data_IF_950574272763
#
_entry.id   IF_950574272763
#
_cell.length_a   1.000
_cell.length_b   1.000
_cell.length_c   1.000
_cell.angle_alpha   90.00
_cell.angle_beta   90.00
_cell.angle_gamma   90.00
#
_symmetry.space_group_name_H-M   'P 1'
#
loop_
_entity.id
_entity.type
_entity.pdbx_description
1 polymer ?
#
# COMPACT_ATOMS: atom_id res chain seq x y z
N UNK A 1 -21.89 7.61 -20.25
CA UNK A 1 -21.11 6.73 -20.52
C UNK A 1 -20.64 5.34 -19.25
N UNK A 2 -20.39 4.32 -19.68
CA UNK A 2 -19.85 2.99 -19.05
C UNK A 2 -18.61 2.72 -19.51
N UNK A 3 -17.80 2.63 -17.75
CA UNK A 3 -16.10 2.42 -17.83
C UNK A 3 -15.87 1.05 -17.31
N UNK A 4 -15.50 0.31 -18.07
CA UNK A 4 -14.97 -1.16 -17.57
C UNK A 4 -13.30 -1.10 -17.53
N UNK A 5 -13.43 -1.89 -16.47
CA UNK A 5 -11.84 -1.91 -16.20
C UNK A 5 -11.59 -0.99 -15.12
N UNK A 6 -12.41 -0.50 -14.21
CA UNK A 6 -11.69 -0.01 -12.82
C UNK A 6 -11.76 -1.03 -11.60
N UNK A 7 -10.82 -0.74 -11.01
CA UNK A 7 -10.53 -1.28 -9.62
C UNK A 7 -11.70 -1.04 -8.10
N UNK A 8 -11.86 -1.82 -7.17
CA UNK A 8 -12.16 -1.24 -5.77
C UNK A 8 -11.49 -2.40 -4.71
N UNK A 9 -10.74 -1.98 -3.72
CA UNK A 9 -10.54 -2.75 -2.79
C UNK A 9 -11.94 -2.65 -1.75
N UNK A 10 -11.96 -3.75 -1.40
CA UNK A 10 -12.84 -4.41 -0.17
C UNK A 10 -11.92 -4.66 1.13
N UNK A 11 -13.08 -4.74 2.16
CA UNK A 11 -12.30 -5.80 3.55
C UNK A 11 -14.11 -6.25 3.75
N UNK A 12 -13.54 -7.33 3.64
CA UNK A 12 -14.61 -8.06 3.67
C UNK A 12 -15.79 -7.70 3.01
N UNK A 13 -16.35 -7.42 2.04
CA UNK A 13 -17.00 -7.09 0.82
C UNK A 13 -18.13 -6.26 1.64
N UNK A 14 -16.92 -4.82 2.40
CA UNK A 14 -17.63 -3.74 2.41
C UNK A 14 -16.07 -3.49 1.75
N UNK A 15 -16.99 -1.44 1.84
CA UNK A 15 -15.96 -0.65 1.11
C UNK A 15 -15.35 -0.07 2.51
N UNK A 16 -14.39 0.22 1.84
CA UNK A 16 -12.86 1.02 3.20
C UNK A 16 -13.22 2.27 3.66
N UNK A 17 -14.15 2.99 3.42
CA UNK A 17 -14.15 4.33 3.72
C UNK A 17 -15.75 4.36 3.80
N UNK A 18 -16.92 3.49 3.87
CA UNK A 18 -18.06 3.56 3.53
C UNK A 18 -18.67 2.41 4.63
N UNK A 19 -18.32 1.53 4.72
CA UNK A 19 -18.52 0.41 5.27
C UNK A 19 -20.22 -0.14 4.63
N UNK A 20 -20.07 0.11 3.14
CA UNK A 20 -21.58 -0.31 2.67
C UNK A 20 -20.92 -1.79 2.09
N UNK A 21 -21.67 -2.58 2.35
CA UNK A 21 -21.92 -3.77 1.77
C UNK A 21 -22.25 -4.23 0.37
N UNK A 22 -21.39 -4.43 -0.28
CA UNK A 22 -21.70 -4.62 -1.82
C UNK A 22 -22.15 -5.54 -2.23
N UNK A 23 -23.00 -5.95 -3.32
CA UNK A 23 -23.39 -6.64 -3.76
C UNK A 23 -22.28 -7.80 -4.60
N UNK A 24 -22.30 -8.73 -3.81
CA UNK A 24 -20.97 -9.44 -4.52
C UNK A 24 -21.55 -10.51 -5.67
N UNK A 25 -20.29 -10.29 -6.73
CA UNK A 25 -20.73 -11.30 -7.64
C UNK A 25 -21.26 -13.12 -7.17
N UNK A 26 -21.91 -14.11 -7.94
CA UNK A 26 -22.35 -14.95 -7.92
C UNK A 26 -22.64 -16.18 -9.29
N UNK A 27 -21.92 -16.99 -9.20
CA UNK A 27 -21.18 -17.84 -9.98
C UNK A 27 -21.54 -17.39 -11.89
N UNK A 28 -20.45 -16.26 -11.63
CA UNK A 28 -19.90 -15.79 -13.10
C UNK A 28 -21.08 -14.55 -13.72
N UNK A 29 -21.93 -14.44 -12.29
CA UNK A 29 -23.30 -13.11 -12.41
C UNK A 29 -22.44 -12.36 -11.95
N UNK A 30 -22.20 -10.84 -12.16
CA UNK A 30 -21.30 -9.52 -12.45
C UNK A 30 -22.88 -9.08 -10.88
N UNK A 31 -22.72 -8.63 -9.68
CA UNK A 31 -22.95 -7.96 -8.75
C UNK A 31 -24.02 -7.14 -9.27
N UNK A 32 -25.13 -6.62 -7.86
CA UNK A 32 -26.09 -5.68 -8.69
C UNK A 32 -25.67 -4.54 -8.83
N UNK A 33 -26.07 -3.57 -9.28
CA UNK A 33 -26.21 -2.24 -9.72
C UNK A 33 -26.66 -1.24 -8.33
N UNK A 34 -25.16 -0.77 -7.93
CA UNK A 34 -25.41 0.41 -6.70
C UNK A 34 -25.45 1.56 -7.57
N UNK A 35 -26.19 2.82 -6.83
CA UNK A 35 -26.32 4.38 -7.18
C UNK A 35 -26.20 4.91 -6.09
N UNK A 36 -25.08 5.92 -5.95
CA UNK A 36 -24.40 6.91 -5.23
C UNK A 36 -25.75 8.17 -5.57
N UNK A 37 -25.62 9.08 -4.26
CA UNK A 37 -26.23 10.68 -4.36
C UNK A 37 -25.59 11.58 -5.24
N UNK A 38 -26.17 12.02 -5.85
CA UNK A 38 -25.69 13.33 -6.56
C UNK A 38 -25.91 14.83 -6.05
N UNK A 39 -24.79 15.59 -6.60
CA UNK A 39 -23.81 15.67 -6.84
C UNK A 39 -22.86 14.73 -6.24
N UNK A 40 -21.95 14.49 -6.91
CA UNK A 40 -20.34 13.94 -6.59
C UNK A 40 -19.54 14.69 -6.08
N UNK A 41 -19.33 14.19 -4.96
CA UNK A 41 -18.76 14.94 -4.20
C UNK A 41 -17.65 14.07 -2.91
N UNK A 42 -15.93 14.34 -3.55
CA UNK A 42 -14.95 14.20 -2.93
C UNK A 42 -15.04 13.86 -1.54
N UNK A 43 -14.51 12.29 -1.08
CA UNK A 43 -14.66 11.86 0.36
C UNK A 43 -16.75 11.78 0.61
N UNK A 44 -17.20 12.26 0.23
CA UNK A 44 -18.49 12.62 0.92
C UNK A 44 -19.44 11.70 0.07
N UNK A 45 -19.09 11.44 -1.45
CA UNK A 45 -20.81 11.13 -2.15
C UNK A 45 -20.16 10.69 -3.56
N UNK A 46 -20.63 9.59 -3.69
CA UNK A 46 -19.28 9.11 -4.96
C UNK A 46 -19.25 7.21 -4.45
N UNK A 47 -19.03 6.59 -5.68
CA UNK A 47 -19.05 5.76 -5.61
C UNK A 47 -17.44 5.73 -6.14
N UNK A 48 -16.73 5.18 -5.24
CA UNK A 48 -15.04 5.59 -4.94
C UNK A 48 -14.37 4.31 -5.89
N UNK A 49 -14.21 4.35 -6.65
CA UNK A 49 -12.90 3.37 -7.46
C UNK A 49 -11.52 3.85 -7.80
N UNK A 50 -10.57 3.18 -7.95
CA UNK A 50 -9.45 3.40 -9.12
C UNK A 50 -8.97 2.92 -10.17
N UNK A 51 -8.38 3.18 -10.91
CA UNK A 51 -7.38 2.85 -12.28
C UNK A 51 -6.28 1.69 -11.47
N UNK A 52 -5.77 1.24 -12.45
CA UNK A 52 -4.85 0.16 -12.67
C UNK A 52 -3.78 1.00 -11.77
N UNK A 53 -3.17 1.79 -12.02
CA UNK A 53 -1.85 2.96 -11.49
C UNK A 53 -2.12 3.15 -10.21
N UNK A 54 -3.28 3.41 -9.70
CA UNK A 54 -4.25 4.11 -8.48
C UNK A 54 -4.53 2.89 -7.63
N UNK A 55 -3.57 1.45 -7.54
CA UNK A 55 -4.42 0.98 -7.01
C UNK A 55 -3.22 0.42 -5.24
N UNK A 56 -1.61 0.97 -5.74
CA UNK A 56 -0.87 1.41 -4.56
C UNK A 56 -1.41 2.07 -3.25
N UNK A 57 -2.42 2.96 -3.28
CA UNK A 57 -3.45 4.05 -2.70
C UNK A 57 -4.59 3.52 -1.77
N UNK A 58 -4.74 2.33 -2.50
CA UNK A 58 -6.13 2.27 -2.08
C UNK A 58 -6.06 0.70 -1.64
N UNK A 59 -5.31 0.40 -1.05
CA UNK A 59 -4.93 -1.85 -0.73
C UNK A 59 -5.77 -1.89 0.28
N UNK A 60 -6.12 -2.86 0.20
CA UNK A 60 -7.23 -3.26 1.20
C UNK A 60 -7.04 -5.42 1.22
N UNK A 61 -7.59 -6.12 1.67
CA UNK A 61 -8.24 -7.69 2.07
C UNK A 61 -8.18 -7.89 0.76
N UNK A 62 -9.03 -7.33 -0.06
CA UNK A 62 -10.09 -8.04 -1.43
C UNK A 62 -9.80 -6.98 -2.86
N UNK A 63 -9.65 -7.37 -4.11
CA UNK A 63 -9.57 -6.65 -4.79
C UNK A 63 -10.51 -6.85 -6.16
N UNK A 64 -11.26 -6.14 -6.54
CA UNK A 64 -12.50 -6.36 -7.29
C UNK A 64 -12.14 -5.79 -8.73
N UNK A 65 -12.32 -6.50 -9.87
CA UNK A 65 -13.04 -5.27 -10.90
C UNK A 65 -14.28 -5.24 -10.91
N UNK A 66 -14.24 -3.66 -11.23
CA UNK A 66 -15.49 -2.91 -10.93
C UNK A 66 -16.15 -2.37 -12.32
N UNK A 67 -17.27 -2.90 -12.96
CA UNK A 67 -18.01 -1.85 -13.84
C UNK A 67 -18.70 -0.38 -13.29
N UNK A 68 -18.62 0.57 -13.56
CA UNK A 68 -19.05 1.70 -13.49
C UNK A 68 -19.51 2.93 -14.68
N UNK A 69 -20.75 3.65 -13.88
CA UNK A 69 -21.41 4.17 -15.36
C UNK A 69 -22.21 5.34 -14.59
N UNK A 70 -22.59 6.32 -16.01
CA UNK A 70 -23.65 7.86 -14.92
C UNK A 70 -22.38 8.81 -15.83
N UNK A 71 -22.41 9.76 -14.08
CA UNK A 71 -21.48 10.83 -13.91
C UNK A 71 -20.31 10.19 -13.29
N UNK A 72 -19.23 10.58 -13.67
CA UNK A 72 -18.25 10.55 -13.76
C UNK A 72 -16.54 11.56 -13.15
N UNK A 73 -16.25 11.51 -11.98
CA UNK A 73 -15.38 12.70 -11.79
C UNK A 73 -14.10 12.19 -11.40
N UNK A 74 -12.94 12.36 -12.47
CA UNK A 74 -11.55 12.10 -12.15
C UNK A 74 -10.89 12.90 -10.67
N UNK A 75 -10.38 11.88 -9.80
CA UNK A 75 -9.39 12.92 -8.90
C UNK A 75 -8.07 12.07 -9.66
N UNK A 76 -7.41 12.57 -8.78
CA UNK A 76 -5.69 12.30 -8.80
C UNK A 76 -5.28 10.94 -8.92
N UNK A 77 -6.10 9.95 -7.45
CA UNK A 77 -5.73 8.83 -7.47
C UNK A 77 -6.91 7.95 -7.29
N UNK A 78 -7.75 8.62 -7.82
CA UNK A 78 -8.82 7.68 -7.87
C UNK A 78 -10.45 8.48 -8.58
N UNK A 79 -11.55 7.89 -8.89
CA UNK A 79 -12.58 8.32 -9.33
C UNK A 79 -13.90 8.10 -8.16
N UNK A 80 -14.71 9.34 -8.94
CA UNK A 80 -16.19 8.82 -8.25
C UNK A 80 -17.09 8.76 -9.37
N UNK A 81 -17.97 7.55 -9.36
CA UNK A 81 -18.47 7.24 -10.33
C UNK A 81 -20.52 7.60 -9.35
N UNK A 82 -20.96 7.58 -10.52
CA UNK A 82 -22.54 7.43 -9.76
C UNK A 82 -23.17 6.09 -9.60
N UNK A 83 -22.53 5.45 -10.56
CA UNK A 83 -23.68 4.09 -10.56
C UNK A 83 -22.08 2.93 -10.66
N UNK A 84 -22.28 1.58 -10.15
CA UNK A 84 -21.29 0.71 -10.03
C UNK A 84 -21.51 -0.64 -9.69
N UNK A 85 -20.82 -1.42 -10.33
CA UNK A 85 -21.62 -3.13 -10.08
C UNK A 85 -20.32 -3.51 -9.81
N UNK A 86 -19.71 -4.65 -9.38
CA UNK A 86 -18.63 -6.02 -9.11
C UNK A 86 -18.78 -6.55 -10.16
N UNK A 87 -18.07 -7.31 -11.17
CA UNK A 87 -17.80 -7.52 -11.91
C UNK A 87 -17.07 -9.40 -11.41
N UNK A 88 -16.01 -9.60 -10.68
CA UNK A 88 -14.71 -10.49 -10.51
C UNK A 88 -13.91 -10.23 -9.54
N UNK A 89 -13.48 -11.00 -8.72
CA UNK A 89 -12.71 -10.73 -7.72
C UNK A 89 -11.26 -11.04 -8.99
N UNK A 90 -10.09 -10.13 -8.06
CA UNK A 90 -8.97 -10.81 -8.53
C UNK A 90 -8.47 -11.56 -7.84
N UNK A 91 -8.61 -13.02 -8.43
CA UNK A 91 -8.09 -14.14 -7.61
C UNK A 91 -6.54 -14.40 -7.46
N UNK A 92 -5.66 -13.44 -8.51
CA UNK A 92 -4.16 -13.33 -7.75
C UNK A 92 -3.66 -12.43 -6.90
N UNK A 93 -4.86 -11.83 -6.06
CA UNK A 93 -4.64 -10.47 -5.22
C UNK A 93 -5.29 -11.55 -3.84
N UNK A 94 -4.72 -12.25 -3.23
CA UNK A 94 -4.83 -12.87 -2.05
C UNK A 94 -4.19 -12.73 -1.15
N UNK A 95 -4.46 -13.23 -0.09
CA UNK A 95 -3.38 -12.91 1.59
C UNK A 95 -2.01 -13.19 0.83
N UNK A 96 -1.69 -14.16 0.81
CA UNK A 96 -0.18 -14.86 0.22
C UNK A 96 0.59 -13.77 -0.71
N UNK A 97 -0.11 -13.11 -1.80
CA UNK A 97 0.46 -12.13 -2.33
C UNK A 97 -0.18 -10.93 -1.93
N UNK A 98 -0.73 -10.33 -1.02
CA UNK A 98 -1.09 -8.92 0.15
C UNK A 98 0.28 -9.27 0.91
N UNK A 99 0.94 -10.32 1.37
CA UNK A 99 1.98 -10.68 2.56
C UNK A 99 3.54 -10.41 1.29
N UNK A 100 3.29 -11.01 0.42
CA UNK A 100 4.23 -10.99 -0.74
C UNK A 100 4.45 -9.86 -0.62
N UNK A 101 3.70 -8.51 -1.12
CA UNK A 101 3.81 -7.66 -1.62
C UNK A 101 4.39 -6.51 -0.23
N UNK A 102 3.89 -6.82 1.04
CA UNK A 102 4.29 -6.18 1.91
C UNK A 102 6.23 -6.53 2.23
N UNK A 103 6.49 -7.79 2.01
CA UNK A 103 8.15 -8.29 2.59
C UNK A 103 8.34 -7.43 2.26
N UNK A 104 7.88 -7.40 0.11
CA UNK A 104 8.89 -6.68 -0.98
C UNK A 104 8.82 -5.38 -0.47
N UNK A 105 7.82 -4.61 0.30
CA UNK A 105 7.73 -3.11 0.81
C UNK A 105 9.04 -2.93 1.41
N UNK A 106 9.04 -4.05 2.50
CA UNK A 106 9.83 -3.61 3.67
C UNK A 106 11.43 -4.08 3.57
N UNK A 107 11.69 -4.90 2.53
CA UNK A 107 13.21 -5.11 2.19
C UNK A 107 13.77 -3.78 1.09
N UNK A 108 12.92 -3.30 0.50
CA UNK A 108 13.09 -2.09 -0.16
C UNK A 108 13.43 -0.65 0.64
N UNK A 109 12.83 -0.80 1.88
CA UNK A 109 12.46 0.16 2.82
C UNK A 109 14.25 0.17 3.15
N UNK A 110 14.63 -0.85 3.90
CA UNK A 110 15.65 -1.58 4.32
C UNK A 110 16.63 -0.94 2.95
N UNK A 111 16.72 -1.39 1.82
CA UNK A 111 17.64 -0.61 1.10
C UNK A 111 17.64 0.47 0.23
N UNK A 112 17.01 1.61 0.77
CA UNK A 112 16.70 2.74 0.52
C UNK A 112 17.43 3.41 2.26
N UNK A 113 17.35 3.15 3.02
CA UNK A 113 18.19 2.95 4.46
C UNK A 113 19.40 2.97 4.06
N UNK A 114 19.66 2.08 3.61
CA UNK A 114 21.21 1.39 3.10
C UNK A 114 22.20 2.40 2.38
N UNK A 115 21.23 2.78 1.39
CA UNK A 115 21.80 3.82 0.62
C UNK A 115 21.82 4.99 0.89
N UNK A 116 20.67 5.46 2.44
CA UNK A 116 20.77 6.63 2.99
C UNK A 116 22.03 6.55 3.76
N UNK A 117 22.52 5.72 4.43
CA UNK A 117 23.74 6.04 5.17
C UNK A 117 24.78 5.71 4.43
N UNK A 118 25.15 4.85 3.25
CA UNK A 118 26.48 5.04 2.49
C UNK A 118 26.15 6.95 2.04
N UNK A 119 25.31 7.29 1.55
CA UNK A 119 25.66 8.74 1.38
C UNK A 119 25.69 9.93 2.58
N UNK A 120 25.49 9.51 3.58
CA UNK A 120 25.77 10.21 4.73
C UNK A 120 27.59 9.50 5.17
N UNK A 121 27.86 8.16 4.40
CA UNK A 121 29.86 8.58 4.62
C UNK A 121 29.49 7.16 6.17
N UNK A 122 28.73 6.54 6.15
CA UNK A 122 28.52 5.79 7.21
C UNK A 122 28.47 3.95 6.92
N UNK A 123 29.64 4.17 6.45
CA UNK A 123 29.65 2.91 5.43
C UNK A 123 29.80 1.25 6.37
N UNK A 124 30.24 1.59 7.48
CA UNK A 124 30.22 0.50 8.46
C UNK A 124 28.46 -0.30 9.00
N UNK A 125 27.58 1.06 9.42
CA UNK A 125 26.10 0.58 9.25
C UNK A 125 25.28 0.56 8.32
N UNK A 126 25.93 0.89 7.01
CA UNK A 126 24.98 0.82 5.92
C UNK A 126 25.72 -0.63 5.76
N UNK A 127 26.99 -1.31 5.60
CA UNK A 127 27.14 -2.93 5.40
C UNK A 127 26.93 -3.67 6.91
N UNK A 128 26.64 -3.26 8.04
CA UNK A 128 25.54 -4.17 8.78
C UNK A 128 24.08 -4.24 8.87
N UNK A 129 23.60 -2.76 8.20
CA UNK A 129 22.55 -3.00 7.93
C UNK A 129 22.10 -4.36 6.39
N UNK A 130 22.61 -3.80 5.84
CA UNK A 130 22.83 -4.97 4.09
C UNK A 130 22.74 -6.07 4.48
N UNK A 131 23.88 -6.29 5.28
CA UNK A 131 24.01 -7.79 6.23
C UNK A 131 22.85 -8.70 6.37
N UNK A 132 22.00 -7.80 7.55
CA UNK A 132 20.39 -8.49 7.81
C UNK A 132 19.58 -8.50 6.59
N UNK A 133 19.42 -10.17 6.77
CA UNK A 133 18.76 -10.94 5.75
C UNK A 133 17.14 -11.37 6.22
N UNK A 134 16.96 -11.35 7.54
CA UNK A 134 15.76 -11.43 8.18
C UNK A 134 15.37 -9.77 8.73
N UNK A 135 13.50 -9.97 8.78
CA UNK A 135 12.89 -9.37 9.40
C UNK A 135 13.48 -8.42 10.87
N UNK A 136 13.48 -9.39 12.06
CA UNK A 136 14.10 -9.21 13.03
C UNK A 136 15.62 -9.37 13.08
N UNK A 137 16.60 -9.45 12.36
CA UNK A 137 17.96 -8.73 12.20
C UNK A 137 17.66 -7.38 11.48
N UNK A 138 17.06 -7.08 10.73
CA UNK A 138 16.81 -5.38 9.76
C UNK A 138 16.18 -4.73 10.96
N UNK A 139 15.29 -5.09 11.88
CA UNK A 139 14.98 -4.26 13.31
C UNK A 139 15.94 -4.04 14.18
N UNK A 140 17.09 -5.05 13.94
CA UNK A 140 17.88 -5.02 15.51
C UNK A 140 19.47 -4.19 15.17
N UNK A 141 19.33 -4.60 13.53
CA UNK A 141 20.13 -3.60 13.44
C UNK A 141 19.82 -2.14 12.75
N UNK A 142 18.64 -1.98 12.55
CA UNK A 142 18.49 -0.68 12.57
C UNK A 142 18.03 0.06 13.89
N UNK A 143 18.00 -0.38 14.75
CA UNK A 143 17.59 -0.01 16.31
C UNK A 143 19.15 -0.06 16.91
N UNK A 144 20.18 -0.34 16.44
CA UNK A 144 21.59 -0.60 16.90
C UNK A 144 22.30 1.03 16.17
N UNK A 145 21.93 1.53 14.85
CA UNK A 145 22.10 2.37 14.66
C UNK A 145 21.45 3.69 14.97
N UNK A 146 20.03 3.43 15.14
CA UNK A 146 19.51 4.84 16.08
C UNK A 146 19.91 5.22 17.21
N UNK A 147 20.53 4.42 17.99
CA UNK A 147 21.31 4.49 18.82
C UNK A 147 22.47 4.86 18.79
N UNK A 148 23.33 4.80 17.69
CA UNK A 148 24.59 5.86 17.90
C UNK A 148 24.84 7.25 17.29
N UNK A 149 23.35 7.30 16.69
CA UNK A 149 22.91 8.76 16.47
C UNK A 149 23.74 9.70 15.39
N UNK A 150 22.25 10.06 14.28
CA UNK A 150 22.84 11.64 13.86
C UNK A 150 21.55 11.81 13.20
N UNK A 151 20.85 12.89 13.64
CA UNK A 151 19.31 13.51 12.98
C UNK A 151 18.82 13.14 11.47
N UNK A 152 19.47 13.42 10.73
CA UNK A 152 19.43 13.77 9.20
C UNK A 152 19.14 11.71 8.28
N UNK A 153 19.88 10.79 8.93
CA UNK A 153 19.70 9.44 8.61
C UNK A 153 18.47 9.25 9.42
N UNK A 154 18.08 9.41 10.83
CA UNK A 154 16.82 8.91 11.55
C UNK A 154 15.56 8.58 10.82
N UNK A 155 15.28 9.35 10.17
CA UNK A 155 14.43 9.44 8.71
C UNK A 155 14.17 7.78 8.43
N UNK A 156 15.15 7.62 7.48
CA UNK A 156 15.09 6.36 6.61
C UNK A 156 15.03 5.06 7.44
N UNK A 157 16.41 4.99 8.59
CA UNK A 157 16.61 4.14 9.32
C UNK A 157 15.46 3.86 10.48
N UNK A 158 14.83 4.72 10.91
CA UNK A 158 13.47 3.89 11.57
C UNK A 158 12.30 3.51 10.74
N UNK A 159 12.14 4.13 9.91
CA UNK A 159 10.82 3.82 9.09
C UNK A 159 11.63 2.49 8.45
N UNK A 160 12.82 2.17 7.91
CA UNK A 160 13.05 0.60 8.27
C UNK A 160 13.43 -0.44 9.07
N UNK A 161 13.11 0.00 9.84
CA UNK A 161 13.04 -0.35 11.27
C UNK A 161 11.39 -0.87 11.29
N UNK A 162 10.50 0.09 11.31
CA UNK A 162 8.94 0.20 11.31
C UNK A 162 8.50 -0.91 10.37
N UNK A 163 8.89 -0.77 9.44
CA UNK A 163 8.54 -1.96 8.39
C UNK A 163 9.23 -3.48 8.43
N UNK A 164 9.80 -3.36 8.95
CA UNK A 164 10.57 -4.82 9.58
C UNK A 164 9.82 -5.24 10.85
N UNK A 165 9.34 -4.33 12.12
CA UNK A 165 8.22 -4.91 12.50
C UNK A 165 7.15 -4.96 11.90
N UNK A 166 6.27 -4.16 11.09
CA UNK A 166 5.53 -4.71 10.47
C UNK A 166 5.42 -5.67 9.61
N UNK A 167 6.57 -6.15 8.76
CA UNK A 167 6.53 -7.68 8.50
C UNK A 167 6.01 -8.62 9.48
N UNK A 168 6.95 -8.28 10.34
CA UNK A 168 6.73 -9.15 12.01
C UNK A 168 5.03 -9.29 12.54
N UNK A 169 4.31 -8.81 11.93
CA UNK A 169 3.26 -8.50 12.82
C UNK A 169 3.17 -7.44 13.94
N UNK A 170 4.35 -7.27 13.80
CA UNK A 170 4.66 -6.06 15.36
C UNK A 170 3.88 -4.49 14.91
N UNK A 171 2.69 -3.89 15.62
CA UNK A 171 2.61 -2.67 15.80
C UNK A 171 4.20 -1.98 16.50
N UNK A 172 4.67 -1.04 15.88
CA UNK A 172 5.46 -0.13 16.18
C UNK A 172 5.33 0.70 17.51
N UNK A 173 3.76 1.26 17.28
CA UNK A 173 3.30 1.73 18.36
C UNK A 173 2.71 1.17 19.69
N UNK A 174 2.81 -0.38 19.58
CA UNK A 174 2.83 -1.14 20.81
C UNK A 174 4.36 -1.17 21.38
N UNK A 175 5.40 -0.23 21.35
CA UNK A 175 6.48 -0.59 22.10
C UNK A 175 6.42 0.31 23.40
N UNK A 176 5.51 1.36 23.04
CA UNK A 176 5.12 1.91 24.53
C UNK A 176 3.63 2.12 24.98
N UNK A 177 2.79 1.45 24.51
CA UNK A 177 1.25 1.28 24.83
C UNK A 177 0.88 -0.03 25.56
N UNK A 178 0.14 -0.45 26.44
CA UNK A 178 -0.52 -1.49 26.55
C UNK A 178 -1.35 -2.04 25.01
N UNK A 179 -0.97 -3.48 24.77
CA UNK A 179 -1.95 -3.73 23.55
C UNK A 179 -3.45 -3.61 24.28
N UNK A 180 -4.23 -2.29 24.13
CA UNK A 180 -5.59 -2.92 23.98
C UNK A 180 -6.04 -3.87 23.17
N UNK A 181 -7.07 -4.77 23.88
CA UNK A 181 -7.64 -5.98 22.85
C UNK A 181 -8.18 -5.52 21.37
N UNK A 182 -7.39 -4.97 20.53
CA UNK A 182 -7.27 -4.82 19.15
C UNK A 182 -7.39 -6.48 18.66
N UNK A 183 -8.01 -6.71 17.18
CA UNK A 183 -7.34 -7.98 16.54
C UNK A 183 -5.77 -7.75 15.89
N UNK A 184 -5.39 -8.53 15.47
CA UNK A 184 -3.95 -8.72 14.59
C UNK A 184 -4.41 -8.13 13.39
N UNK A 185 -3.57 -6.93 12.61
CA UNK A 185 -3.90 -6.83 11.38
C UNK A 185 -4.04 -7.52 9.90
N UNK A 186 -4.77 -7.10 9.44
CA UNK A 186 -5.34 -8.00 8.36
C UNK A 186 -4.08 -7.84 7.04
N UNK A 187 -3.78 -9.16 6.14
CA UNK A 187 -2.57 -9.12 5.16
C UNK A 187 -2.67 -7.63 4.37
N UNK A 188 -3.90 -7.26 4.12
CA UNK A 188 -3.71 -5.94 2.87
C UNK A 188 -3.77 -4.97 3.61
N UNK A 189 -4.29 -5.16 5.25
CA UNK A 189 -3.95 -3.87 6.13
C UNK A 189 -2.45 -3.63 6.06
N UNK A 190 -1.58 -4.77 6.39
CA UNK A 190 -0.16 -5.04 6.23
C UNK A 190 0.70 -4.40 5.25
N UNK A 191 0.27 -4.87 4.06
CA UNK A 191 0.64 -4.27 2.74
C UNK A 191 0.10 -2.28 2.51
N UNK A 192 -0.93 -2.12 2.94
CA UNK A 192 -1.44 -1.00 2.68
C UNK A 192 -0.62 0.21 3.30
N UNK A 193 -0.03 -0.49 4.52
CA UNK A 193 0.97 0.76 5.48
C UNK A 193 2.05 0.26 5.39
N UNK A 194 2.57 -0.79 4.67
CA UNK A 194 4.04 -0.97 4.19
C UNK A 194 4.26 -0.21 3.12
N UNK A 195 2.94 -0.47 1.95
CA UNK A 195 3.19 0.31 0.91
C UNK A 195 3.45 1.81 0.89
N UNK A 196 2.67 3.03 1.87
CA UNK A 196 2.94 3.92 2.45
C UNK A 196 4.14 4.15 3.28
N UNK A 197 4.82 3.29 4.14
CA UNK A 197 6.24 3.63 4.77
C UNK A 197 7.01 3.97 3.70
N UNK A 198 7.08 2.69 2.92
CA UNK A 198 8.66 2.77 2.21
C UNK A 198 8.31 3.53 1.22
N UNK A 199 7.29 4.14 0.70
CA UNK A 199 7.14 5.54 -0.13
C UNK A 199 8.32 6.66 0.14
N UNK A 200 7.71 6.77 1.52
CA UNK A 200 7.67 7.83 2.80
C UNK A 200 9.55 7.63 3.07
N UNK A 201 9.95 6.30 3.31
CA UNK A 201 11.47 5.96 3.23
C UNK A 201 12.28 6.09 1.66
N UNK A 202 12.10 6.16 0.84
CA UNK A 202 12.62 6.38 -0.28
C UNK A 202 12.73 7.89 -0.33
N UNK A 203 11.75 8.70 -0.15
CA UNK A 203 10.96 10.00 -0.38
C UNK A 203 12.75 10.70 1.09
N UNK A 204 12.50 10.28 2.16
CA UNK A 204 13.35 10.55 3.06
C UNK A 204 14.92 10.31 2.79
N UNK A 205 15.15 9.11 2.26
CA UNK A 205 16.62 8.48 1.66
C UNK A 205 17.05 9.88 0.15
N UNK A 206 15.91 10.59 -0.39
CA UNK A 206 16.45 10.93 -1.53
C UNK A 206 16.29 12.91 -0.73
N UNK A 207 16.09 12.85 0.01
CA UNK A 207 15.90 14.47 0.59
C UNK A 207 15.04 15.00 1.68
N UNK A 208 15.04 16.17 2.58
CA UNK A 208 14.09 16.54 3.58
C UNK A 208 12.95 16.52 2.45
N UNK A 209 11.83 16.29 3.90
CA UNK A 209 9.87 16.35 3.37
C UNK A 209 10.00 17.88 2.86
N UNK A 210 9.16 17.97 2.11
CA UNK A 210 8.47 19.10 1.23
C UNK A 210 9.59 19.37 0.37
N UNK A 211 10.80 18.66 -0.10
CA UNK A 211 11.47 19.05 -1.25
C UNK A 211 11.34 18.43 -2.32
N UNK A 212 11.79 18.79 -3.42
CA UNK A 212 11.56 17.95 -4.66
C UNK A 212 12.53 17.17 -4.85
N UNK A 213 13.15 16.45 -4.16
CA UNK A 213 14.17 15.16 -4.05
C UNK A 213 13.51 14.42 -2.92
N UNK A 214 12.59 14.77 -2.34
CA UNK A 214 11.73 14.05 -1.37
C UNK A 214 10.41 13.43 -2.43
N UNK A 215 9.57 14.38 -2.78
CA UNK A 215 8.70 13.95 -3.55
C UNK A 215 9.15 12.82 -5.15
N UNK A 216 10.15 13.41 -5.61
CA UNK A 216 10.88 11.87 -6.60
C UNK A 216 11.29 10.86 -6.29
N UNK A 217 11.25 11.01 -5.02
CA UNK A 217 11.48 9.56 -4.08
C UNK A 217 10.90 8.77 -3.94
N UNK A 218 9.32 9.96 -3.24
CA UNK A 218 8.08 8.89 -3.18
C UNK A 218 7.53 8.43 -4.55
N UNK A 219 7.47 9.61 -5.49
CA UNK A 219 6.85 8.60 -6.88
C UNK A 219 7.56 7.85 -7.58
N UNK A 220 9.05 7.37 -7.37
CA UNK A 220 9.65 6.67 -7.70
C UNK A 220 9.68 5.20 -6.83
N UNK A 221 9.24 5.31 -5.59
CA UNK A 221 8.73 4.12 -5.04
C UNK A 221 7.79 3.67 -5.49
N UNK A 222 6.23 4.69 -5.76
CA UNK A 222 4.92 4.28 -6.39
C UNK A 222 5.04 4.08 -7.71
N UNK A 223 5.71 4.74 -8.28
CA UNK A 223 6.41 3.52 -9.58
C UNK A 223 6.27 2.02 -9.54
N UNK A 224 7.63 2.11 -9.01
CA UNK A 224 7.78 0.79 -8.39
C UNK A 224 6.47 -0.18 -8.04
N UNK A 225 5.67 0.19 -6.84
CA UNK A 225 4.13 -0.56 -6.31
C UNK A 225 3.17 -0.38 -8.10
N UNK A 226 3.23 0.35 -8.81
CA UNK A 226 2.62 0.40 -9.82
C UNK A 226 2.84 -0.84 -10.95
N UNK A 227 4.11 -0.83 -10.74
CA UNK A 227 4.54 -1.74 -11.75
C UNK A 227 4.34 -3.46 -11.17
N UNK A 228 4.53 -3.19 -9.93
CA UNK A 228 4.37 -4.78 -9.36
C UNK A 228 2.66 -5.06 -9.40
N UNK A 229 1.59 -3.73 -8.70
CA UNK A 229 0.22 -4.59 -9.49
C UNK A 229 -0.29 -4.64 -10.75
N UNK A 230 0.50 -3.72 -11.76
CA UNK A 230 0.11 -4.16 -13.07
C UNK A 230 0.72 -5.73 -13.34
N UNK A 231 1.99 -5.99 -13.22
CA UNK A 231 2.07 -7.52 -13.34
C UNK A 231 1.21 -8.77 -12.56
N UNK A 232 1.16 -7.89 -10.86
CA UNK A 232 -0.80 -8.73 -10.74
C UNK A 232 -1.67 -9.20 -11.61
N UNK A 233 -1.87 -7.98 -11.72
CA UNK A 233 -3.08 -7.98 -12.63
C UNK A 233 -3.42 -8.56 -13.76
N UNK A 234 -1.77 -8.56 -14.39
CA UNK A 234 -1.64 -9.47 -15.70
C UNK A 234 -1.51 -10.72 -15.87
N UNK A 235 -1.01 -10.93 -14.45
CA UNK A 235 -0.91 -12.79 -14.42
C UNK A 235 -1.68 -13.58 -14.67
N UNK A 236 -2.87 -12.75 -14.92
CA UNK A 236 -4.30 -13.58 -14.97
C UNK A 236 -3.97 -14.51 -16.37
N UNK A 237 -4.10 -16.16 -16.41
CA UNK A 237 -4.11 -17.04 -17.71
C UNK A 237 -5.15 -16.76 -18.45
N UNK A 238 -5.16 -15.45 -19.82
CA UNK A 238 -6.12 -15.79 -20.67
C UNK A 238 -6.50 -17.59 -21.14
N UNK A 239 -7.37 -18.13 -20.19
CA UNK A 239 -8.24 -18.92 -20.67
C UNK A 239 -8.56 -18.66 -21.59
N UNK A 240 -8.38 -19.57 -22.44
CA UNK A 240 -9.24 -19.99 -23.53
C UNK A 240 -10.08 -21.07 -23.43
#
# INVERSE_FOLDING_TARGET
>A
MTKSGAFKFLSAGRGLFSDFVWPLPDNGTPGRWIKAELPLERCIRGIHVCREPDLPYWIDDELWVIEVRGDIVEHETMMLAEEGRLVRGVESWDKEAALTFAQACAHRAQGFAVDALRNAVRTDDASALAKATTFESIRDAAAMIMRKGADNERGAVSFAADAAALALGARPEAADTPAETGGSATPGAVAANLAYVTAHVAGAAAGPPGTSAYDRGVERERDWQREWFRDLVNAVPTGG
#
